data_IF_516995578162
#
_entry.id   IF_516995578162
#
_cell.length_a   1.000
_cell.length_b   1.000
_cell.length_c   1.000
_cell.angle_alpha   90.00
_cell.angle_beta   90.00
_cell.angle_gamma   90.00
#
_symmetry.space_group_name_H-M   'P 1'
#
loop_
_entity.id
_entity.type
_entity.pdbx_description
1 polymer ?
#
# COMPACT_ATOMS: atom_id res chain seq x y z
N UNK A 1 10.60 24.72 -21.89
CA UNK A 1 11.09 23.61 -21.47
C UNK A 1 9.45 23.17 -22.41
N UNK A 2 9.33 21.72 -22.30
CA UNK A 2 8.34 21.08 -22.53
C UNK A 2 7.56 21.08 -20.87
N UNK A 3 6.23 20.94 -20.68
CA UNK A 3 5.36 20.55 -19.30
C UNK A 3 5.77 18.77 -19.23
N UNK A 4 6.16 18.70 -17.63
CA UNK A 4 6.32 17.45 -17.33
C UNK A 4 5.43 16.59 -17.45
N UNK A 5 4.38 16.57 -17.78
CA UNK A 5 3.43 15.68 -18.25
C UNK A 5 3.68 15.04 -19.44
N UNK A 6 4.50 15.64 -20.23
CA UNK A 6 5.32 14.74 -21.36
C UNK A 6 5.93 13.90 -21.08
N UNK A 7 6.67 13.92 -19.99
CA UNK A 7 7.30 12.92 -19.71
C UNK A 7 6.75 11.46 -18.91
N UNK A 8 6.15 11.98 -18.10
CA UNK A 8 4.84 11.13 -17.63
C UNK A 8 3.63 10.06 -18.16
N UNK A 9 3.56 10.93 -19.49
CA UNK A 9 2.66 10.09 -20.27
C UNK A 9 3.53 9.17 -21.30
N UNK A 10 4.48 8.60 -21.32
CA UNK A 10 5.14 7.79 -22.01
C UNK A 10 6.09 6.48 -21.37
N UNK A 11 6.05 7.00 -19.89
CA UNK A 11 7.44 6.33 -19.23
C UNK A 11 7.34 4.91 -19.02
N UNK A 12 6.29 4.52 -19.18
CA UNK A 12 5.60 3.28 -19.06
C UNK A 12 6.11 1.88 -20.43
N UNK A 13 6.32 3.20 -21.45
CA UNK A 13 6.71 2.27 -22.41
C UNK A 13 8.02 2.24 -22.59
N UNK A 14 8.72 3.61 -22.13
CA UNK A 14 10.33 3.38 -22.02
C UNK A 14 10.84 2.33 -21.07
N UNK A 15 10.17 2.36 -19.93
CA UNK A 15 10.34 0.83 -19.05
C UNK A 15 10.33 -0.57 -19.89
N UNK A 16 9.89 -0.71 -21.07
CA UNK A 16 9.96 -2.24 -21.65
C UNK A 16 11.98 -2.44 -22.40
N UNK A 17 11.71 -0.56 -22.90
CA UNK A 17 13.48 -0.96 -23.35
C UNK A 17 14.09 0.53 -22.65
N UNK A 18 14.62 0.49 -21.81
CA UNK A 18 14.98 1.97 -21.06
C UNK A 18 16.76 1.97 -21.25
N UNK A 19 17.33 1.24 -21.79
CA UNK A 19 18.34 1.59 -22.27
C UNK A 19 19.06 1.78 -23.44
N UNK A 20 17.99 1.79 -24.15
CA UNK A 20 18.58 1.56 -25.97
C UNK A 20 17.97 3.64 -26.39
N UNK A 21 19.77 3.49 -26.90
CA UNK A 21 19.99 4.99 -27.40
C UNK A 21 19.33 5.52 -28.30
N UNK A 22 19.12 4.85 -29.70
CA UNK A 22 18.81 4.85 -31.00
C UNK A 22 17.44 5.47 -30.91
N UNK A 23 16.49 5.04 -29.96
CA UNK A 23 14.99 5.30 -29.73
C UNK A 23 14.67 5.64 -29.03
N UNK A 24 13.12 5.99 -28.68
CA UNK A 24 12.34 6.03 -27.84
C UNK A 24 12.16 4.63 -26.91
N UNK A 25 12.08 3.68 -27.74
CA UNK A 25 11.61 2.05 -27.38
C UNK A 25 11.62 1.11 -28.37
N UNK A 26 12.07 -0.06 -28.72
CA UNK A 26 11.94 -0.77 -29.80
C UNK A 26 10.84 -1.58 -29.96
N UNK A 27 10.30 -1.72 -31.09
CA UNK A 27 9.02 -2.79 -31.01
C UNK A 27 8.60 -3.92 -30.36
N UNK A 28 9.58 -4.67 -30.56
CA UNK A 28 10.01 -6.19 -29.83
C UNK A 28 9.68 -5.50 -28.85
N UNK A 29 10.32 -5.05 -27.57
CA UNK A 29 10.38 -4.63 -26.01
C UNK A 29 9.31 -4.33 -25.55
N UNK A 30 8.39 -3.59 -26.33
CA UNK A 30 7.06 -3.18 -26.35
C UNK A 30 6.10 -4.42 -26.29
N UNK A 31 6.09 -5.04 -27.42
CA UNK A 31 5.26 -6.47 -27.64
C UNK A 31 5.29 -7.13 -26.48
N UNK A 32 6.82 -7.47 -25.82
CA UNK A 32 7.01 -8.73 -25.01
C UNK A 32 5.72 -8.19 -23.77
N UNK A 33 6.36 -6.93 -23.52
CA UNK A 33 5.38 -6.48 -22.11
C UNK A 33 4.09 -5.83 -22.21
N UNK A 34 3.58 -5.55 -23.59
CA UNK A 34 2.12 -4.81 -23.41
C UNK A 34 1.41 -5.47 -24.34
N UNK A 35 1.74 -6.46 -25.11
CA UNK A 35 1.39 -7.58 -26.32
C UNK A 35 -0.64 -7.81 -26.19
N UNK A 36 -0.59 -7.78 -24.81
CA UNK A 36 -2.32 -8.42 -24.77
C UNK A 36 -2.91 -6.97 -24.23
N UNK A 37 -2.87 -6.31 -23.07
CA UNK A 37 -4.05 -5.00 -23.06
C UNK A 37 -3.10 -3.82 -23.01
N UNK A 38 -1.51 -3.89 -22.40
CA UNK A 38 -1.09 -3.17 -22.23
C UNK A 38 -0.69 -3.70 -20.90
N UNK A 39 -0.34 -2.27 -19.81
CA UNK A 39 0.33 -2.58 -18.37
C UNK A 39 -0.83 -3.53 -17.82
N UNK A 40 -1.16 -4.55 -17.23
CA UNK A 40 -1.67 -5.64 -16.46
C UNK A 40 -2.48 -4.66 -15.36
N UNK A 41 -1.61 -4.03 -14.56
CA UNK A 41 -2.56 -3.45 -13.36
C UNK A 41 -1.52 -2.05 -13.23
N UNK A 42 -1.89 -0.88 -13.57
CA UNK A 42 -1.61 0.60 -12.95
C UNK A 42 -2.00 0.91 -11.50
N UNK A 43 -1.27 1.09 -10.73
CA UNK A 43 -1.38 1.20 -9.47
C UNK A 43 -1.15 3.00 -9.27
N UNK A 44 -2.26 3.59 -8.94
CA UNK A 44 -2.07 5.37 -8.77
C UNK A 44 -3.10 6.08 -8.23
N UNK A 45 -2.47 7.27 -7.86
CA UNK A 45 -3.42 7.96 -6.90
C UNK A 45 -4.71 8.73 -7.38
N UNK A 46 -6.07 8.79 -7.00
CA UNK A 46 -7.25 9.23 -7.90
C UNK A 46 -6.52 10.85 -8.09
N UNK A 47 -6.14 11.78 -7.52
CA UNK A 47 -5.50 12.81 -7.75
C UNK A 47 -4.92 12.79 -9.38
N UNK A 48 -4.41 11.32 -10.36
CA UNK A 48 -3.93 11.86 -11.40
C UNK A 48 -5.29 11.24 -12.32
N UNK A 49 -6.23 11.33 -11.80
CA UNK A 49 -7.12 10.79 -12.47
C UNK A 49 -7.75 11.19 -14.24
N UNK A 50 -7.26 12.63 -13.77
CA UNK A 50 -7.78 13.37 -15.09
C UNK A 50 -6.60 13.60 -15.90
N UNK A 51 -5.59 14.43 -15.31
CA UNK A 51 -4.36 14.71 -16.27
C UNK A 51 -3.28 13.73 -17.20
N UNK A 52 -2.66 13.45 -15.84
CA UNK A 52 -1.71 12.07 -16.28
C UNK A 52 -2.77 11.22 -17.31
N UNK A 53 -3.67 10.63 -16.77
CA UNK A 53 -3.95 8.96 -17.18
C UNK A 53 -4.79 9.70 -18.76
N UNK A 54 -5.26 10.73 -18.19
CA UNK A 54 -5.96 11.09 -20.23
C UNK A 54 -4.17 11.75 -21.25
N UNK A 55 -3.31 12.31 -20.38
CA UNK A 55 -2.06 12.05 -21.57
C UNK A 55 -1.62 10.53 -21.78
N UNK A 56 -1.12 10.01 -20.98
CA UNK A 56 -0.88 8.94 -21.04
C UNK A 56 -1.62 7.90 -22.61
N UNK A 57 -3.14 7.91 -22.10
CA UNK A 57 -3.83 7.49 -23.27
C UNK A 57 -3.65 8.34 -24.62
N UNK A 58 -4.11 9.35 -24.70
CA UNK A 58 -3.62 10.10 -26.00
C UNK A 58 -2.39 9.64 -26.62
N UNK A 59 -1.26 9.65 -25.52
CA UNK A 59 0.16 9.80 -26.31
C UNK A 59 0.02 8.06 -26.84
N UNK A 60 -0.86 7.03 -26.18
CA UNK A 60 -0.68 5.68 -26.54
C UNK A 60 -1.37 5.36 -28.02
N UNK A 61 -3.00 6.37 -28.12
CA UNK A 61 -3.26 6.07 -29.32
C UNK A 61 -2.85 6.86 -30.05
N UNK A 62 -1.83 8.04 -30.03
CA UNK A 62 -1.02 8.71 -31.05
C UNK A 62 -0.25 7.32 -32.20
N UNK A 63 0.42 6.89 -30.68
CA UNK A 63 2.09 6.04 -31.20
C UNK A 63 1.04 4.89 -31.46
N UNK A 64 -0.34 3.86 -31.55
CA UNK A 64 -0.99 3.11 -32.13
C UNK A 64 -1.28 3.48 -33.48
N UNK A 65 -2.51 4.45 -33.27
CA UNK A 65 -3.37 4.86 -34.83
C UNK A 65 -2.25 5.66 -35.32
N UNK A 66 -0.96 6.73 -34.90
CA UNK A 66 -0.87 7.83 -35.84
C UNK A 66 0.56 6.91 -36.34
N UNK A 67 1.41 6.26 -35.91
CA UNK A 67 2.77 5.20 -35.95
C UNK A 67 3.06 4.15 -35.82
N UNK A 68 1.45 3.27 -35.50
CA UNK A 68 2.00 1.99 -35.37
C UNK A 68 3.24 1.48 -35.14
N UNK A 69 3.61 2.38 -33.23
CA UNK A 69 4.43 1.44 -32.64
C UNK A 69 4.12 1.34 -30.99
N UNK A 70 2.94 0.88 -30.97
CA UNK A 70 2.72 -0.01 -29.80
C UNK A 70 1.40 -1.22 -30.31
N UNK A 71 1.48 -2.34 -29.26
CA UNK A 71 0.74 -3.10 -30.29
C UNK A 71 -0.88 -2.63 -29.67
N UNK A 72 -1.09 -2.32 -28.84
CA UNK A 72 -2.53 -2.12 -28.13
C UNK A 72 -2.67 -0.64 -27.96
N UNK A 73 -4.33 -0.57 -27.99
CA UNK A 73 -4.75 1.33 -27.97
C UNK A 73 -4.71 1.72 -26.71
N UNK A 74 -5.20 0.86 -25.86
CA UNK A 74 -5.20 1.72 -24.21
C UNK A 74 -4.06 1.21 -23.53
N UNK A 75 -3.30 1.48 -22.61
CA UNK A 75 -1.80 1.67 -22.41
C UNK A 75 -2.13 0.66 -21.12
N UNK A 76 -3.28 0.76 -20.31
CA UNK A 76 -3.50 0.00 -18.98
C UNK A 76 -4.90 -0.60 -18.86
N UNK A 77 -4.52 -1.95 -18.25
CA UNK A 77 -5.67 -2.81 -18.68
C UNK A 77 -6.32 -2.37 -17.46
N UNK A 78 -5.91 -2.76 -16.27
CA UNK A 78 -6.71 -2.42 -14.79
C UNK A 78 -6.43 -1.10 -14.35
N UNK A 79 -6.93 -0.06 -13.89
CA UNK A 79 -6.33 0.46 -12.71
C UNK A 79 -6.93 0.48 -11.45
N UNK A 80 -5.92 0.58 -10.66
CA UNK A 80 -6.46 0.53 -9.00
C UNK A 80 -6.17 1.94 -8.70
N UNK A 81 -6.83 2.73 -7.95
CA UNK A 81 -6.37 4.03 -7.69
C UNK A 81 -6.55 3.89 -5.77
N UNK A 82 -5.24 4.06 -5.29
CA UNK A 82 -5.30 3.77 -4.16
C UNK A 82 -5.93 5.47 -3.52
N UNK A 83 -6.38 4.60 -2.11
CA UNK A 83 -6.37 6.26 -1.43
C UNK A 83 -5.91 6.57 -0.71
N UNK A 84 -5.92 8.55 -0.38
CA UNK A 84 -5.20 8.62 0.42
C UNK A 84 -4.14 8.58 1.98
N UNK A 85 -3.14 8.69 1.81
CA UNK A 85 -2.72 8.55 3.50
C UNK A 85 -2.44 9.93 3.97
N UNK A 86 -3.43 9.88 5.13
CA UNK A 86 -3.91 10.96 6.42
C UNK A 86 -3.10 10.48 7.51
N UNK A 87 -2.33 12.05 7.92
CA UNK A 87 -1.78 11.89 8.70
C UNK A 87 -3.00 12.75 9.76
N UNK A 88 -2.68 12.93 11.53
CA UNK A 88 -3.10 13.40 12.46
C UNK A 88 -2.44 15.08 12.09
N UNK A 89 -3.64 16.31 12.04
CA UNK A 89 -2.90 17.21 11.61
C UNK A 89 -3.55 18.22 12.25
N UNK A 90 -2.61 19.31 13.12
CA UNK A 90 -3.03 20.22 14.12
C UNK A 90 -3.16 21.80 13.68
N UNK A 91 -4.49 22.02 13.95
CA UNK A 91 -4.16 23.71 13.50
C UNK A 91 -4.92 24.64 14.89
N UNK A 92 -4.32 25.96 14.55
CA UNK A 92 -4.85 26.60 15.39
C UNK A 92 -6.20 26.85 15.35
N UNK A 93 -7.59 26.88 16.24
CA UNK A 93 -8.57 27.23 16.00
C UNK A 93 -9.35 28.58 15.36
N UNK A 94 -8.08 29.67 16.27
CA UNK A 94 -8.68 31.08 15.60
C UNK A 94 -7.79 31.29 14.05
N UNK A 95 -6.74 31.00 14.15
CA UNK A 95 -6.46 31.62 12.53
C UNK A 95 -6.13 30.42 11.65
N UNK A 96 -6.52 29.32 12.13
CA UNK A 96 -6.59 27.84 10.69
C UNK A 96 -5.04 27.41 10.84
N UNK A 97 -3.42 28.56 11.62
CA UNK A 97 -2.76 28.21 11.18
C UNK A 97 -2.39 26.29 11.26
N UNK A 98 -1.02 26.06 10.27
CA UNK A 98 -1.03 24.44 10.92
C UNK A 98 0.35 24.53 12.10
N UNK A 99 -0.08 23.88 13.03
CA UNK A 99 1.31 23.83 14.49
C UNK A 99 2.03 22.76 13.58
N UNK A 100 2.96 22.44 14.14
CA UNK A 100 4.30 21.84 14.74
C UNK A 100 4.04 20.45 15.40
N UNK A 101 4.56 19.18 14.94
CA UNK A 101 4.49 17.93 15.84
C UNK A 101 4.56 18.30 17.59
N UNK A 102 5.58 19.78 17.85
CA UNK A 102 6.05 20.35 19.05
C UNK A 102 5.49 21.34 19.32
N UNK A 103 4.66 21.65 18.83
CA UNK A 103 3.96 22.65 19.12
C UNK A 103 2.46 22.21 20.04
N UNK A 104 1.93 21.30 19.97
CA UNK A 104 0.74 20.61 20.42
C UNK A 104 0.95 19.29 21.13
N UNK A 105 0.10 19.40 22.19
CA UNK A 105 -0.25 17.78 22.49
C UNK A 105 -1.65 17.28 22.86
N UNK A 106 -2.51 16.70 23.11
CA UNK A 106 -3.26 16.27 23.62
C UNK A 106 -3.47 16.48 25.62
N UNK A 107 -4.77 17.05 25.46
CA UNK A 107 -5.34 17.37 26.78
C UNK A 107 -6.20 15.95 27.64
N UNK A 108 -5.44 15.61 27.96
CA UNK A 108 -6.12 14.34 28.71
C UNK A 108 -7.39 14.93 29.57
N UNK A 109 -7.53 16.02 30.27
CA UNK A 109 -8.22 16.55 31.41
C UNK A 109 -9.22 17.34 30.55
N UNK A 110 -9.44 17.35 29.04
CA UNK A 110 -10.18 18.53 28.48
C UNK A 110 -11.34 17.11 27.93
N UNK A 111 -12.75 17.68 27.73
CA UNK A 111 -13.47 16.89 27.42
C UNK A 111 -13.76 17.05 25.73
N UNK A 112 -12.97 18.16 25.39
CA UNK A 112 -12.85 18.96 24.24
C UNK A 112 -11.46 18.47 23.48
N UNK A 113 -10.43 18.28 23.80
CA UNK A 113 -9.46 17.95 22.77
C UNK A 113 -8.11 18.52 22.84
N UNK A 114 -6.97 18.52 21.79
CA UNK A 114 -5.81 19.23 21.76
C UNK A 114 -5.39 20.55 22.36
N UNK A 115 -4.33 20.55 22.73
CA UNK A 115 -4.14 22.27 23.23
C UNK A 115 -2.65 22.19 22.75
N UNK A 116 -2.22 23.95 22.01
CA UNK A 116 -0.97 24.68 21.95
C UNK A 116 -0.22 24.53 23.06
N UNK A 117 1.45 24.06 22.86
CA UNK A 117 1.88 24.02 24.13
C UNK A 117 2.58 25.41 24.03
N UNK A 118 2.68 25.84 25.41
CA UNK A 118 2.90 27.29 25.69
C UNK A 118 2.39 28.26 25.49
N UNK A 119 0.58 28.24 24.67
CA UNK A 119 -0.09 29.84 24.99
C UNK A 119 -1.30 28.96 25.37
N UNK A 120 -1.91 27.64 25.10
CA UNK A 120 -2.92 26.67 25.98
C UNK A 120 -4.51 27.01 25.60
N UNK A 121 -3.77 27.45 24.16
CA UNK A 121 -4.69 27.77 22.89
C UNK A 121 -5.47 26.74 22.64
N UNK A 122 -6.92 26.24 22.00
CA UNK A 122 -7.89 25.32 21.81
C UNK A 122 -6.97 24.81 20.25
N UNK A 123 -6.66 23.63 20.34
CA UNK A 123 -5.98 23.56 18.44
C UNK A 123 -7.06 22.02 18.12
N UNK A 124 -7.58 22.06 16.92
CA UNK A 124 -8.02 21.53 15.90
C UNK A 124 -7.22 20.33 15.32
N UNK A 125 -7.77 19.25 16.12
CA UNK A 125 -6.97 18.04 15.31
C UNK A 125 -7.96 17.30 14.28
N UNK A 126 -7.26 17.30 13.15
CA UNK A 126 -8.43 16.51 11.56
C UNK A 126 -7.08 15.94 11.33
N UNK A 127 -7.84 14.80 10.61
CA UNK A 127 -6.95 13.61 9.45
C UNK A 127 -6.72 14.52 8.17
N UNK A 128 -6.07 14.72 7.61
CA UNK A 128 -5.88 15.76 6.11
C UNK A 128 -4.92 14.28 5.36
N UNK A 129 -4.38 14.66 4.48
CA UNK A 129 -3.65 14.27 3.66
C UNK A 129 -2.03 14.66 3.82
N UNK A 130 -1.48 13.82 3.89
CA UNK A 130 -0.06 14.13 4.35
C UNK A 130 0.41 15.32 3.32
N UNK A 131 0.92 15.94 3.86
CA UNK A 131 2.08 17.02 3.20
C UNK A 131 3.03 18.20 3.92
N UNK A 132 4.03 18.38 3.08
CA UNK A 132 5.58 19.00 4.23
C UNK A 132 4.65 20.53 4.62
N UNK A 133 3.98 21.28 4.42
CA UNK A 133 2.91 22.34 4.40
C UNK A 133 2.13 22.39 5.39
N UNK A 134 1.89 20.83 6.29
CA UNK A 134 0.95 20.34 7.59
C UNK A 134 1.76 20.23 8.00
N UNK A 135 2.36 20.09 8.12
CA UNK A 135 3.87 19.18 9.26
C UNK A 135 3.05 18.09 10.18
N UNK A 136 2.43 17.27 9.21
CA UNK A 136 1.61 15.89 9.41
C UNK A 136 2.26 14.76 8.65
N UNK A 137 3.56 14.96 7.73
CA UNK A 137 3.72 14.02 7.03
C UNK A 137 4.84 13.30 8.14
N UNK A 138 4.53 11.66 7.70
CA UNK A 138 5.91 10.64 8.43
C UNK A 138 6.48 10.63 7.65
N UNK A 139 8.21 10.22 8.00
CA UNK A 139 9.38 10.18 7.59
C UNK A 139 9.38 8.28 7.41
N UNK A 140 8.95 8.04 6.19
CA UNK A 140 9.67 6.54 5.84
C UNK A 140 10.64 5.48 6.19
N UNK A 141 11.78 6.36 6.48
CA UNK A 141 13.14 5.86 6.64
C UNK A 141 13.17 5.67 8.15
N UNK A 142 12.48 6.58 8.93
CA UNK A 142 12.87 6.56 10.37
C UNK A 142 12.16 5.60 10.72
N UNK A 143 10.53 5.91 9.88
CA UNK A 143 9.67 4.06 10.50
C UNK A 143 10.08 3.36 9.76
N UNK A 144 10.84 3.17 8.76
CA UNK A 144 11.33 2.06 8.70
C UNK A 144 12.57 1.04 9.48
N UNK A 145 13.53 2.27 10.15
CA UNK A 145 14.63 2.31 10.89
C UNK A 145 14.54 1.61 12.05
N UNK A 146 12.78 2.37 12.16
CA UNK A 146 12.33 1.82 14.07
C UNK A 146 11.51 0.88 14.47
N UNK A 147 10.62 -0.30 13.09
CA UNK A 147 9.75 -0.90 13.08
C UNK A 147 10.26 -2.19 12.49
N UNK A 148 11.21 -1.53 11.04
CA UNK A 148 11.48 -2.71 9.95
C UNK A 148 10.62 -2.86 8.87
N UNK A 149 10.79 -2.92 7.75
CA UNK A 149 10.44 -2.91 6.83
C UNK A 149 8.62 -3.73 6.17
N UNK A 150 9.40 -4.95 7.21
CA UNK A 150 7.98 -6.20 6.87
C UNK A 150 7.13 -5.63 8.08
N UNK A 151 6.97 -5.09 9.27
CA UNK A 151 6.09 -5.04 10.18
C UNK A 151 5.09 -3.23 9.28
N UNK A 152 6.08 -2.28 8.53
CA UNK A 152 5.35 -1.05 8.10
C UNK A 152 4.21 -1.53 7.19
N UNK A 153 5.37 -2.76 6.22
CA UNK A 153 4.22 -3.34 4.46
C UNK A 153 3.25 -3.72 4.91
N UNK A 154 3.30 -4.40 6.20
CA UNK A 154 1.77 -5.40 6.49
C UNK A 154 0.60 -4.04 7.29
N UNK A 155 1.62 -3.15 7.72
CA UNK A 155 0.46 -1.83 8.48
C UNK A 155 -0.18 -1.83 7.36
N UNK A 156 0.79 -1.12 6.42
CA UNK A 156 -0.17 -0.51 5.25
C UNK A 156 -0.64 -0.97 4.98
N UNK A 157 -0.63 -2.38 3.98
CA UNK A 157 -1.57 -3.52 3.79
C UNK A 157 -2.60 -4.08 4.12
N UNK A 158 -2.81 -3.68 5.97
CA UNK A 158 -3.61 -4.44 6.85
C UNK A 158 -4.55 -2.95 7.23
N UNK A 159 -4.18 -1.89 7.23
CA UNK A 159 -4.91 -0.99 7.78
C UNK A 159 -6.44 -0.63 7.02
N UNK A 160 -6.35 -0.64 5.67
CA UNK A 160 -7.72 -0.73 5.15
C UNK A 160 -7.73 -1.22 3.08
N UNK A 161 -8.77 -1.07 2.83
CA UNK A 161 -8.52 -1.56 1.71
C UNK A 161 -7.80 -0.71 0.38
N UNK A 162 -7.16 -0.49 -0.20
CA UNK A 162 -6.03 -0.27 -1.38
C UNK A 162 -6.99 1.56 -1.49
N UNK A 163 -8.25 1.24 -2.00
CA UNK A 163 -9.14 1.94 -2.21
C UNK A 163 -9.90 3.89 -1.42
N UNK A 164 -9.32 2.59 -0.29
CA UNK A 164 -10.10 3.41 0.69
C UNK A 164 -8.84 4.41 1.61
N UNK A 165 -9.07 6.07 1.69
CA UNK A 165 -7.93 6.66 2.84
C UNK A 165 -7.41 5.58 3.89
N UNK A 166 -6.40 5.92 3.92
CA UNK A 166 -5.58 5.26 5.28
C UNK A 166 -5.14 6.36 6.47
N UNK A 167 -6.13 6.11 7.44
CA UNK A 167 -5.23 7.25 8.63
C UNK A 167 -4.21 6.55 9.40
N UNK A 168 -3.10 7.47 9.19
CA UNK A 168 -1.62 6.56 9.97
C UNK A 168 -1.35 6.63 11.39
N UNK A 169 -1.79 5.54 12.03
CA UNK A 169 -1.62 5.53 13.50
C UNK A 169 -0.21 4.66 13.51
N UNK A 170 0.96 4.53 14.17
CA UNK A 170 1.88 3.99 14.44
C UNK A 170 1.49 2.90 15.20
N UNK A 171 0.50 3.26 16.34
CA UNK A 171 -0.24 2.20 17.18
C UNK A 171 -0.69 0.71 16.56
N UNK A 172 -0.83 0.76 15.54
CA UNK A 172 -1.27 -0.15 14.00
C UNK A 172 0.21 -1.20 14.07
N UNK A 173 1.25 -0.62 13.98
CA UNK A 173 2.26 -1.27 13.83
C UNK A 173 3.01 -2.28 15.02
N UNK A 174 2.19 -1.73 15.81
CA UNK A 174 2.94 -2.99 17.02
C UNK A 174 2.19 -4.30 17.00
N UNK A 175 0.54 -4.50 16.37
CA UNK A 175 -0.20 -4.95 15.88
C UNK A 175 0.76 -6.25 15.02
N UNK A 176 1.14 -5.34 13.79
CA UNK A 176 1.86 -6.34 12.84
C UNK A 176 3.41 -7.12 13.22
N UNK A 177 4.37 -6.11 14.19
CA UNK A 177 5.55 -6.92 14.81
C UNK A 177 4.82 -8.34 15.65
N UNK A 178 3.35 -7.86 16.44
CA UNK A 178 3.50 -9.37 17.16
C UNK A 178 2.92 -10.21 16.21
N UNK A 179 2.32 -10.06 15.26
CA UNK A 179 1.89 -11.03 14.25
C UNK A 179 3.10 -11.36 13.81
N UNK A 180 4.15 -10.85 13.11
CA UNK A 180 5.60 -11.31 12.27
C UNK A 180 6.34 -11.79 13.61
N UNK A 181 6.39 -11.88 14.97
CA UNK A 181 6.61 -12.68 15.98
C UNK A 181 6.13 -14.09 16.01
N UNK A 182 4.83 -14.09 16.21
CA UNK A 182 4.06 -15.75 16.33
C UNK A 182 4.16 -16.27 14.91
N UNK A 183 4.24 -15.39 13.54
CA UNK A 183 4.64 -16.39 12.44
C UNK A 183 5.99 -17.08 12.68
N UNK A 184 7.24 -16.15 13.11
CA UNK A 184 8.58 -16.58 13.55
C UNK A 184 8.64 -17.91 14.29
N UNK A 185 7.67 -17.91 15.52
CA UNK A 185 7.40 -18.78 16.68
C UNK A 185 7.47 -20.27 16.15
N UNK A 186 5.60 -19.77 14.98
CA UNK A 186 5.87 -21.01 14.43
C UNK A 186 6.17 -21.91 13.81
N UNK A 187 7.37 -21.03 13.07
CA UNK A 187 8.16 -21.77 11.84
C UNK A 187 9.60 -22.42 13.08
N UNK A 188 10.17 -21.63 14.02
CA UNK A 188 11.27 -22.13 15.06
C UNK A 188 10.65 -22.76 15.56
N UNK A 189 9.55 -22.98 15.86
CA UNK A 189 8.54 -24.04 17.25
C UNK A 189 8.84 -25.35 15.89
N UNK A 190 8.62 -25.70 14.54
CA UNK A 190 8.50 -26.33 13.54
C UNK A 190 10.10 -27.01 13.52
N UNK A 191 10.92 -26.09 13.27
CA UNK A 191 12.21 -26.42 12.99
C UNK A 191 12.68 -27.23 14.05
N UNK A 192 12.79 -26.96 15.32
CA UNK A 192 12.82 -27.62 16.53
C UNK A 192 12.46 -29.00 16.65
N UNK A 193 11.32 -28.85 16.18
CA UNK A 193 10.50 -30.13 16.65
C UNK A 193 9.79 -31.30 15.17
N UNK A 194 10.15 -31.13 14.21
CA UNK A 194 9.42 -31.44 12.92
C UNK A 194 9.88 -33.46 12.84
N UNK A 195 11.25 -33.47 13.74
CA UNK A 195 11.74 -34.52 13.90
C UNK A 195 11.24 -35.64 14.50
N UNK A 196 9.95 -35.25 15.00
CA UNK A 196 9.14 -35.78 15.76
C UNK A 196 7.40 -35.62 15.46
N UNK A 197 7.10 -35.82 14.48
CA UNK A 197 5.57 -35.81 13.64
C UNK A 197 5.26 -37.46 14.54
N UNK A 198 4.16 -36.57 15.03
CA UNK A 198 2.83 -37.70 15.22
C UNK A 198 2.73 -38.14 13.86
N UNK A 199 1.44 -39.85 14.04
CA UNK A 199 0.82 -40.12 13.12
C UNK A 199 -0.34 -39.45 12.65
N UNK A 200 -0.87 -38.55 11.53
CA UNK A 200 -2.02 -37.67 11.44
C UNK A 200 -3.30 -37.74 12.37
N UNK A 201 -4.20 -37.06 13.29
CA UNK A 201 -5.41 -37.52 13.65
C UNK A 201 -6.42 -36.96 13.22
N UNK A 202 -7.67 -37.15 13.23
CA UNK A 202 -8.56 -36.07 12.82
C UNK A 202 -8.69 -34.71 12.57
N UNK A 203 -7.78 -34.31 14.21
CA UNK A 203 -7.86 -32.51 14.54
C UNK A 203 -6.81 -31.84 13.19
N UNK A 204 -5.56 -33.19 12.69
CA UNK A 204 -5.28 -33.06 11.37
C UNK A 204 -5.47 -32.57 10.23
N UNK A 205 -6.90 -33.45 10.04
CA UNK A 205 -7.36 -32.95 8.61
C UNK A 205 -8.04 -31.78 8.44
N UNK A 206 -8.92 -31.23 9.92
CA UNK A 206 -9.54 -30.42 9.74
C UNK A 206 -9.00 -28.94 9.89
N UNK A 207 -7.11 -29.10 10.34
CA UNK A 207 -6.36 -27.91 10.23
C UNK A 207 -6.03 -28.11 8.41
N UNK A 208 -6.00 -28.65 8.04
CA UNK A 208 -5.67 -28.98 6.54
C UNK A 208 -6.60 -28.58 5.88
N UNK A 209 -7.94 -28.51 6.04
CA UNK A 209 -9.05 -28.43 5.50
C UNK A 209 -8.93 -26.67 5.87
N UNK A 210 -8.74 -25.81 6.93
CA UNK A 210 -8.28 -24.83 7.25
C UNK A 210 -7.17 -24.29 6.57
N UNK A 211 -6.32 -25.29 6.08
CA UNK A 211 -5.08 -24.41 5.59
C UNK A 211 -5.60 -24.14 4.04
N UNK A 212 -6.10 -25.27 3.03
CA UNK A 212 -6.55 -25.26 2.04
C UNK A 212 -7.89 -24.12 1.66
N UNK A 213 -8.68 -24.03 2.83
CA UNK A 213 -9.60 -23.06 2.52
C UNK A 213 -8.99 -21.12 2.40
N UNK A 214 -7.64 -21.40 3.25
CA UNK A 214 -7.43 -20.32 3.71
C UNK A 214 -6.48 -19.77 2.49
N UNK A 215 -5.93 -21.02 1.72
CA UNK A 215 -4.89 -20.88 0.01
C UNK A 215 -6.12 -19.86 -0.83
N UNK A 216 -7.28 -20.36 -1.13
CA UNK A 216 -8.28 -20.06 -1.68
C UNK A 216 -8.54 -18.38 -1.36
N UNK A 217 -8.88 -18.13 -0.10
CA UNK A 217 -9.43 -16.79 0.06
C UNK A 217 -8.57 -16.29 -0.01
N UNK A 218 -7.18 -16.70 0.78
CA UNK A 218 -6.59 -15.22 0.31
C UNK A 218 -5.94 -15.19 -1.52
N UNK A 219 -6.34 -16.24 -2.40
CA UNK A 219 -5.63 -16.03 -2.85
C UNK A 219 -6.77 -15.20 -4.34
N UNK A 220 -7.80 -15.53 -3.71
CA UNK A 220 -9.16 -14.80 -4.44
C UNK A 220 -8.91 -13.25 -3.79
N UNK A 221 -8.24 -12.94 -2.48
CA UNK A 221 -8.30 -11.10 -1.99
C UNK A 221 -7.32 -11.02 -2.61
N UNK A 222 -6.41 -11.66 -3.34
CA UNK A 222 -4.89 -10.87 -3.45
C UNK A 222 -5.26 -10.92 -5.84
N UNK A 223 -6.35 -11.28 -6.39
CA UNK A 223 -6.20 -11.51 -7.72
C UNK A 223 -7.20 -10.87 -8.04
N UNK A 224 -8.44 -11.29 -7.54
CA UNK A 224 -9.54 -10.15 -8.03
C UNK A 224 -10.31 -9.23 -7.00
N UNK A 225 -10.06 -9.02 -6.16
CA UNK A 225 -10.26 -7.82 -5.21
C UNK A 225 -9.79 -7.30 -4.83
N UNK A 226 -8.36 -7.29 -4.87
CA UNK A 226 -6.86 -6.64 -3.77
C UNK A 226 -7.42 -5.96 -2.69
N UNK A 227 -8.07 -6.88 -1.93
CA UNK A 227 -8.40 -6.88 -0.85
C UNK A 227 -7.15 -7.26 0.12
N UNK A 228 -6.32 -6.81 0.30
CA UNK A 228 -5.11 -7.04 0.92
C UNK A 228 -5.05 -7.02 2.53
N UNK A 229 -6.38 -5.93 3.20
CA UNK A 229 -6.72 -6.08 4.75
C UNK A 229 -7.19 -7.56 5.10
N UNK A 230 -8.02 -8.12 4.09
CA UNK A 230 -9.29 -9.38 4.11
C UNK A 230 -7.83 -10.48 3.95
N UNK A 231 -6.88 -10.32 3.05
CA UNK A 231 -6.05 -11.79 3.26
C UNK A 231 -5.10 -11.84 4.22
N UNK A 232 -4.88 -10.41 5.06
CA UNK A 232 -3.79 -10.75 6.03
C UNK A 232 -5.15 -11.52 7.18
N UNK A 233 -6.00 -11.04 7.23
CA UNK A 233 -6.55 -11.48 8.22
C UNK A 233 -6.91 -12.79 8.24
N UNK A 234 -7.23 -13.47 7.45
CA UNK A 234 -7.12 -14.69 6.59
C UNK A 234 -5.80 -15.63 7.39
N UNK A 235 -4.76 -14.85 6.75
CA UNK A 235 -3.24 -15.71 7.25
C UNK A 235 -3.10 -15.16 8.62
N UNK A 236 -3.89 -14.10 9.66
CA UNK A 236 -3.67 -14.20 10.84
C UNK A 236 -4.79 -14.87 11.91
N UNK A 237 -5.85 -15.68 11.32
CA UNK A 237 -6.85 -16.69 11.74
C UNK A 237 -5.84 -17.99 11.63
N UNK A 238 -5.43 -18.36 10.49
CA UNK A 238 -4.79 -19.31 10.27
C UNK A 238 -3.41 -19.73 11.12
N UNK A 239 -2.78 -18.41 11.39
CA UNK A 239 -1.93 -18.20 12.32
C UNK A 239 -2.12 -18.63 14.33
N UNK A 240 -3.44 -18.39 14.09
CA UNK A 240 -3.48 -18.95 15.41
C UNK A 240 -4.46 -20.05 15.68
N UNK A 241 -4.79 -20.11 14.87
CA UNK A 241 -5.08 -22.07 15.13
C UNK A 241 -3.61 -22.35 14.73
N UNK A 242 -2.88 -22.35 13.76
CA UNK A 242 -1.28 -23.25 13.90
C UNK A 242 -0.61 -23.30 15.41
N UNK A 243 -0.91 -21.66 16.14
CA UNK A 243 -0.28 -21.68 17.22
C UNK A 243 -0.89 -22.05 18.76
N UNK A 244 -1.99 -23.20 17.85
CA UNK A 244 -2.72 -24.29 19.61
C UNK A 244 -2.18 -25.29 19.00
N UNK A 245 -2.15 -25.73 17.69
CA UNK A 245 -1.91 -27.26 17.57
C UNK A 245 -0.53 -27.93 18.26
N UNK A 246 -0.27 -28.81 18.90
CA UNK A 246 0.47 -29.03 19.63
C UNK A 246 1.53 -30.26 18.79
#
# INVERSE_FOLDING_TARGET
TLDTFVDSSWYFLRYCDPRNDEEPFSQASVDKWMSKNGVDIYIGGIEHAILHLLYARFFNIFLHKGLNLVPCLEPFDKLLTQGMVLGETAKDKSTGRYLLPSEWKWDNNSKTGAIEIGTGTNVEVVWEKMSKSKHNGVDPELVVSKFGADAIRLAILFATPPDKPLEWHENTIQGQIRFLRKVNNIVNHFIHNHNHCAKGTSETALLENEVNQTIVNVTRQITETYSFNVAISELMKLANSLSRTP
#
